data_IF_568910307325
#
_entry.id   IF_568910307325
#
_cell.length_a   1.000
_cell.length_b   1.000
_cell.length_c   1.000
_cell.angle_alpha   90.00
_cell.angle_beta   90.00
_cell.angle_gamma   90.00
#
_symmetry.space_group_name_H-M   'P 1'
#
loop_
_entity.id
_entity.type
_entity.pdbx_description
1 polymer ?
#
# COMPACT_ATOMS: atom_id res chain seq x y z
N UNK A 1 -4.20 20.44 -11.48
CA UNK A 1 -4.54 20.82 -10.34
C UNK A 1 -4.79 19.24 -9.67
N UNK A 2 -3.59 18.63 -9.31
CA UNK A 2 -3.65 17.03 -9.29
C UNK A 2 -4.35 16.88 -7.59
N UNK A 3 -5.51 16.07 -7.92
CA UNK A 3 -6.31 15.79 -6.66
C UNK A 3 -5.54 14.76 -5.49
N UNK A 4 -5.09 15.23 -4.63
CA UNK A 4 -4.27 14.47 -3.37
C UNK A 4 -5.23 13.95 -2.46
N UNK A 5 -6.81 13.81 -3.42
CA UNK A 5 -7.67 13.33 -2.37
C UNK A 5 -7.98 11.38 -2.50
N UNK A 6 -7.05 11.36 -3.46
CA UNK A 6 -7.06 9.17 -3.90
C UNK A 6 -6.70 8.50 -2.69
N UNK A 7 -5.70 9.05 -1.93
CA UNK A 7 -4.90 7.91 -1.16
C UNK A 7 -5.71 7.39 -0.12
N UNK A 8 -6.52 6.37 -0.13
CA UNK A 8 -7.10 5.89 0.59
C UNK A 8 -6.56 5.19 1.97
N UNK A 9 -5.44 4.73 2.11
CA UNK A 9 -4.04 4.32 2.80
C UNK A 9 -3.14 5.24 2.88
N UNK A 10 -3.24 6.42 3.47
CA UNK A 10 -2.25 7.78 3.33
C UNK A 10 -1.01 7.03 4.26
N UNK A 11 -0.36 6.29 4.39
CA UNK A 11 0.48 6.04 5.52
C UNK A 11 1.38 7.34 5.87
N UNK A 12 1.59 8.40 5.38
CA UNK A 12 1.32 9.99 5.63
C UNK A 12 1.51 10.56 7.30
N UNK A 13 -0.10 9.64 7.80
CA UNK A 13 -0.09 10.15 9.02
C UNK A 13 0.25 9.69 10.63
N UNK A 14 0.92 8.63 9.85
CA UNK A 14 1.29 7.84 11.08
C UNK A 14 2.44 8.60 11.99
N UNK A 15 2.86 9.68 11.58
CA UNK A 15 3.82 10.52 12.03
C UNK A 15 3.00 11.54 13.19
N UNK A 16 2.18 11.88 13.61
CA UNK A 16 1.25 12.20 14.47
C UNK A 16 1.67 11.58 15.99
N UNK A 17 2.31 10.85 15.74
CA UNK A 17 2.61 10.49 17.30
C UNK A 17 1.72 9.09 17.76
N UNK A 18 0.66 8.90 17.80
CA UNK A 18 -0.19 7.66 18.01
C UNK A 18 0.14 6.15 17.71
N UNK A 19 1.01 5.73 18.49
CA UNK A 19 1.31 4.41 18.13
C UNK A 19 1.95 3.54 17.11
N UNK A 20 2.02 2.72 17.08
CA UNK A 20 3.17 1.84 15.72
C UNK A 20 1.99 1.55 14.61
N UNK A 21 2.61 2.15 13.08
CA UNK A 21 1.57 2.37 11.82
C UNK A 21 0.62 0.92 11.74
N UNK A 22 -0.47 1.17 11.91
CA UNK A 22 -0.88 -0.25 12.21
C UNK A 22 -0.92 -1.11 10.47
N UNK A 23 -0.70 -0.40 9.58
CA UNK A 23 -0.52 -0.76 8.39
C UNK A 23 0.58 -1.29 7.82
N UNK A 24 1.84 -0.71 8.73
CA UNK A 24 3.01 -1.38 8.97
C UNK A 24 3.41 -2.58 9.29
N UNK A 25 2.90 -2.82 10.52
CA UNK A 25 2.19 -3.85 11.53
C UNK A 25 1.65 -5.14 10.47
N UNK A 26 0.85 -4.59 9.85
CA UNK A 26 0.08 -5.88 9.10
C UNK A 26 0.66 -6.26 7.99
N UNK A 27 1.45 -5.73 7.52
CA UNK A 27 1.77 -5.81 5.71
C UNK A 27 3.17 -5.83 5.66
N UNK A 28 3.96 -5.14 6.67
CA UNK A 28 5.46 -5.42 6.45
C UNK A 28 6.04 -6.63 6.48
N UNK A 29 5.53 -7.55 7.66
CA UNK A 29 6.69 -8.69 7.59
C UNK A 29 6.28 -9.56 6.42
N UNK A 30 4.88 -9.28 5.45
CA UNK A 30 4.75 -10.53 4.32
C UNK A 30 5.39 -9.83 3.28
N UNK A 31 5.85 -8.53 2.94
CA UNK A 31 6.70 -7.61 1.82
C UNK A 31 7.61 -8.04 2.32
N UNK A 32 8.05 -8.17 3.52
CA UNK A 32 9.73 -8.38 3.41
C UNK A 32 10.35 -9.37 3.36
N UNK A 33 9.45 -10.64 3.63
CA UNK A 33 9.12 -11.94 3.48
C UNK A 33 9.64 -12.52 1.70
N UNK A 34 9.01 -11.50 1.11
CA UNK A 34 8.62 -11.89 -0.46
C UNK A 34 10.07 -11.49 -0.78
N UNK A 35 10.88 -10.39 -0.29
CA UNK A 35 12.14 -9.46 -0.85
C UNK A 35 13.26 -10.58 -0.04
N UNK A 36 13.11 -10.46 1.13
CA UNK A 36 14.29 -11.89 1.49
C UNK A 36 14.40 -13.59 0.66
N UNK A 37 12.43 -13.78 0.68
CA UNK A 37 13.05 -15.21 -0.76
C UNK A 37 13.28 -14.56 -1.93
N UNK A 38 13.54 -13.19 -2.62
CA UNK A 38 14.30 -12.94 -3.84
C UNK A 38 15.44 -13.01 -3.77
N UNK A 39 16.17 -13.28 -2.24
CA UNK A 39 17.57 -13.36 -1.98
C UNK A 39 18.26 -11.75 -2.33
N UNK A 40 17.23 -10.83 -1.68
CA UNK A 40 17.93 -9.07 -1.31
C UNK A 40 18.67 -9.43 -0.57
N UNK A 41 20.18 -8.54 -0.45
CA UNK A 41 20.92 -8.44 0.60
C UNK A 41 22.22 -7.41 -0.16
N UNK A 42 23.56 -7.36 0.53
CA UNK A 42 24.41 -6.40 0.55
C UNK A 42 25.06 -5.81 -0.99
N UNK A 43 24.71 -4.95 -1.03
CA UNK A 43 25.53 -3.96 -2.16
C UNK A 43 24.24 -3.79 -3.79
N UNK A 44 22.85 -4.86 -3.42
CA UNK A 44 21.73 -4.67 -4.05
C UNK A 44 21.27 -3.13 -4.04
N UNK A 45 20.93 -2.50 -5.17
CA UNK A 45 20.14 -0.94 -5.60
C UNK A 45 18.72 -1.71 -5.88
N UNK A 46 18.25 -1.15 -5.10
CA UNK A 46 16.80 -1.05 -5.02
C UNK A 46 16.00 0.63 -5.20
N UNK A 47 14.26 0.38 -5.56
CA UNK A 47 14.07 1.45 -6.36
C UNK A 47 12.56 0.88 -5.16
N UNK A 48 12.74 2.02 -4.70
CA UNK A 48 10.72 2.22 -3.64
C UNK A 48 10.35 2.93 -4.27
N UNK A 49 8.91 3.24 -4.80
CA UNK A 49 8.37 3.57 -5.37
C UNK A 49 6.65 3.91 -4.59
N UNK A 50 6.76 5.12 -4.37
CA UNK A 50 5.47 5.55 -3.80
C UNK A 50 5.60 5.17 -2.07
N UNK A 51 6.58 5.48 -1.34
CA UNK A 51 6.73 4.58 0.01
C UNK A 51 5.79 4.92 0.91
N UNK A 52 5.22 6.36 0.91
CA UNK A 52 4.40 7.24 2.23
C UNK A 52 5.05 7.00 3.23
N UNK A 53 5.62 6.30 3.54
CA UNK A 53 6.95 6.50 4.84
C UNK A 53 7.76 5.98 4.97
N UNK A 54 8.55 5.60 6.26
CA UNK A 54 9.69 5.25 6.61
C UNK A 54 10.05 3.79 6.31
N UNK A 55 9.19 2.70 6.95
CA UNK A 55 9.23 1.60 7.42
C UNK A 55 10.33 0.83 6.28
N UNK A 56 9.54 0.70 5.22
CA UNK A 56 10.25 -0.10 3.73
C UNK A 56 11.74 0.29 3.57
N UNK A 57 11.69 1.18 3.44
CA UNK A 57 13.00 2.53 3.24
C UNK A 57 14.02 2.05 4.80
N UNK A 58 13.64 1.73 4.91
CA UNK A 58 14.55 1.81 6.60
C UNK A 58 15.01 0.32 6.39
N UNK A 59 14.37 -0.36 6.34
CA UNK A 59 14.23 -1.82 6.22
C UNK A 59 15.33 -2.12 4.88
N UNK A 60 15.43 -1.54 3.84
CA UNK A 60 15.70 -1.65 2.50
C UNK A 60 16.92 -1.36 2.98
N UNK A 61 17.30 -0.02 3.41
CA UNK A 61 18.80 0.27 3.27
C UNK A 61 19.52 -0.29 4.68
N UNK A 62 19.04 -1.03 5.58
CA UNK A 62 19.50 -1.97 6.81
C UNK A 62 20.02 -3.09 5.59
N UNK A 63 19.56 -3.48 5.04
CA UNK A 63 19.54 -5.16 4.24
C UNK A 63 20.57 -4.76 2.91
N UNK A 64 20.98 -3.96 2.17
CA UNK A 64 21.91 -3.32 1.19
C UNK A 64 22.77 -3.29 1.63
N UNK A 65 22.87 -2.83 2.61
CA UNK A 65 24.43 -2.27 3.53
C UNK A 65 24.85 -0.81 2.83
N UNK A 66 26.21 -0.60 3.54
CA UNK A 66 26.49 0.58 2.91
C UNK A 66 26.78 0.59 1.09
N UNK A 67 27.43 -0.73 0.61
CA UNK A 67 27.43 -0.73 -0.66
C UNK A 67 26.64 -0.71 -1.01
N UNK A 68 25.77 -0.98 -1.12
CA UNK A 68 24.02 -0.36 -1.82
C UNK A 68 23.81 0.55 -1.87
N UNK A 69 22.54 1.14 -2.66
CA UNK A 69 21.70 1.87 -2.95
C UNK A 69 20.13 1.74 -2.75
N UNK A 70 19.31 2.26 -2.33
CA UNK A 70 17.96 2.41 -1.56
C UNK A 70 17.68 3.99 -2.59
N UNK A 71 16.55 3.98 -3.93
CA UNK A 71 16.29 5.04 -4.27
C UNK A 71 15.05 5.11 -4.19
N UNK A 72 14.52 6.39 -3.38
CA UNK A 72 13.13 5.85 -2.99
C UNK A 72 12.38 7.53 -3.73
N UNK A 73 11.14 6.71 -4.17
CA UNK A 73 10.35 8.41 -4.73
C UNK A 73 8.76 8.13 -4.60
N UNK A 74 8.65 9.51 -4.43
CA UNK A 74 6.99 9.65 -4.03
C UNK A 74 6.85 11.45 -4.69
N UNK A 75 5.36 11.42 -4.80
CA UNK A 75 4.74 12.46 -5.40
C UNK A 75 5.20 14.04 -4.01
N UNK A 76 5.46 13.26 -2.87
CA UNK A 76 5.51 14.03 -1.90
C UNK A 76 6.27 13.23 -0.81
N UNK A 77 7.95 13.73 -0.68
CA UNK A 77 8.50 13.57 0.08
C UNK A 77 8.84 14.13 1.95
N UNK A 78 7.96 14.54 1.84
CA UNK A 78 7.45 15.70 3.41
C UNK A 78 8.16 14.28 4.70
N UNK A 79 8.05 12.54 4.55
CA UNK A 79 8.19 11.51 5.06
C UNK A 79 9.81 11.35 5.45
N UNK A 80 10.58 11.93 3.99
CA UNK A 80 12.44 12.26 4.26
C UNK A 80 13.27 13.00 5.09
N UNK A 81 13.14 12.58 6.35
CA UNK A 81 13.18 13.08 7.56
C UNK A 81 14.79 12.76 7.05
N UNK A 82 15.74 13.76 7.65
CA UNK A 82 17.45 13.13 8.02
C UNK A 82 18.00 12.27 8.32
N UNK A 83 17.61 11.61 9.27
CA UNK A 83 17.75 10.31 9.63
C UNK A 83 17.48 9.10 8.96
N UNK A 84 16.22 9.52 7.96
CA UNK A 84 16.94 8.07 7.08
C UNK A 84 16.96 8.87 5.66
N UNK A 85 16.95 9.31 5.14
CA UNK A 85 17.49 10.10 3.82
C UNK A 85 18.88 10.36 4.10
N UNK A 86 19.87 9.88 4.88
CA UNK A 86 21.14 9.11 4.66
C UNK A 86 21.54 7.81 3.83
N UNK A 87 22.86 7.97 3.26
CA UNK A 87 23.37 6.91 2.85
C UNK A 87 23.27 5.62 3.35
N UNK A 88 22.68 4.49 2.90
CA UNK A 88 22.60 4.16 1.08
C UNK A 88 20.89 4.63 0.20
N UNK A 89 20.56 5.22 1.14
CA UNK A 89 19.07 6.42 0.69
C UNK A 89 19.40 7.59 0.42
N UNK A 90 18.82 7.34 -1.16
CA UNK A 90 18.51 8.76 -1.31
C UNK A 90 16.78 8.94 -2.08
N UNK A 91 15.73 10.09 -1.07
CA UNK A 91 14.42 10.16 -1.72
C UNK A 91 14.92 11.63 -3.00
N UNK A 92 13.41 11.31 -3.63
CA UNK A 92 13.35 12.33 -5.20
C UNK A 92 11.97 12.40 -5.07
N UNK A 93 11.40 13.75 -5.31
CA UNK A 93 10.03 13.62 -5.88
C UNK A 93 10.28 13.74 -7.48
N UNK A 94 9.29 12.37 -7.40
CA UNK A 94 9.17 11.97 -8.83
C UNK A 94 7.64 11.46 -9.05
N UNK A 95 7.20 11.62 -10.52
CA UNK A 95 5.84 10.84 -10.56
C UNK A 95 5.39 9.60 -11.55
N UNK A 96 5.51 8.62 -10.90
CA UNK A 96 6.24 7.19 -11.56
C UNK A 96 5.24 7.10 -12.98
N UNK A 97 5.59 6.94 -14.20
CA UNK A 97 4.93 7.26 -15.30
C UNK A 97 4.69 8.47 -15.89
N UNK A 98 5.37 9.13 -15.55
CA UNK A 98 5.32 10.69 -16.08
C UNK A 98 6.77 10.81 -15.89
N UNK A 99 7.58 11.03 -15.25
CA UNK A 99 8.75 11.01 -15.17
C UNK A 99 9.45 9.90 -15.63
N UNK A 100 10.79 9.93 -16.54
CA UNK A 100 11.48 9.25 -16.57
C UNK A 100 12.32 8.37 -15.23
N UNK A 101 12.81 6.78 -15.23
CA UNK A 101 13.20 5.88 -14.46
C UNK A 101 14.16 7.38 -13.31
N UNK A 102 14.45 7.22 -12.10
CA UNK A 102 15.60 7.98 -11.25
C UNK A 102 17.01 7.32 -11.20
N UNK A 103 17.14 6.37 -12.02
CA UNK A 103 18.14 5.41 -13.11
C UNK A 103 17.70 3.74 -13.45
N UNK A 104 18.27 3.32 -13.68
CA UNK A 104 18.73 1.91 -14.07
C UNK A 104 19.35 0.92 -13.42
N UNK A 105 19.29 -0.13 -14.08
CA UNK A 105 20.55 -1.14 -13.18
C UNK A 105 19.74 -1.73 -12.15
N UNK A 106 18.22 -1.56 -11.47
CA UNK A 106 17.98 -1.98 -10.42
C UNK A 106 18.37 -3.21 -10.12
N UNK A 107 18.27 -4.32 -8.66
CA UNK A 107 17.90 -5.56 -8.45
C UNK A 107 16.67 -5.35 -8.21
N UNK A 108 16.09 -4.85 -7.25
CA UNK A 108 14.64 -4.40 -6.78
C UNK A 108 14.38 -3.22 -6.99
N UNK A 109 12.64 -3.48 -7.99
CA UNK A 109 11.47 -2.30 -7.95
C UNK A 109 10.52 -2.77 -6.91
N UNK A 110 9.98 -2.30 -6.48
CA UNK A 110 9.02 -2.34 -5.14
C UNK A 110 8.17 -0.94 -5.34
N UNK A 111 6.57 -1.02 -5.03
CA UNK A 111 5.68 -0.58 -5.10
C UNK A 111 3.92 -1.05 -4.06
N UNK A 112 4.21 -0.51 -3.05
CA UNK A 112 3.00 -1.00 -2.30
C UNK A 112 1.67 0.35 -2.34
N UNK A 113 0.81 -0.20 -3.13
CA UNK A 113 -0.57 0.79 -2.59
C UNK A 113 -0.26 1.98 -3.65
N UNK A 114 0.93 1.93 -4.15
CA UNK A 114 1.04 3.18 -5.38
C UNK A 114 0.62 3.23 -6.97
N UNK A 115 0.62 2.08 -7.41
CA UNK A 115 0.20 1.69 -8.49
C UNK A 115 -0.83 2.10 -9.20
N UNK A 116 -2.38 1.90 -8.00
CA UNK A 116 -3.16 1.98 -8.58
C UNK A 116 -4.05 3.46 -8.42
N UNK A 117 -2.79 4.32 -7.88
CA UNK A 117 -3.17 5.97 -7.57
C UNK A 117 -2.58 6.10 -8.97
N UNK A 118 -1.07 5.52 -9.77
CA UNK A 118 -0.58 5.96 -10.99
C UNK A 118 -1.39 6.69 -12.33
N UNK A 119 -1.47 8.18 -12.48
CA UNK A 119 -1.97 8.62 -13.43
C UNK A 119 -2.63 7.65 -15.06
N UNK A 120 -1.23 7.02 -15.05
CA UNK A 120 -1.03 5.41 -16.01
C UNK A 120 0.01 4.54 -15.49
N UNK A 121 -1.05 3.79 -14.63
CA UNK A 121 -0.77 2.21 -13.99
C UNK A 121 0.50 1.39 -14.95
N UNK A 122 -0.29 1.43 -16.45
CA UNK A 122 0.48 0.58 -17.23
C UNK A 122 1.72 1.23 -17.46
N UNK A 123 1.72 2.72 -17.92
CA UNK A 123 3.00 3.13 -18.41
C UNK A 123 4.00 3.47 -16.70
N UNK A 124 3.34 3.17 -15.50
CA UNK A 124 4.24 3.29 -14.32
C UNK A 124 4.93 2.18 -14.30
N UNK A 125 4.13 0.77 -14.38
CA UNK A 125 4.83 -0.78 -14.41
C UNK A 125 5.72 -0.70 -15.25
N UNK A 126 5.59 -0.11 -16.71
CA UNK A 126 6.38 0.00 -18.10
C UNK A 126 7.40 0.79 -17.61
N UNK A 127 7.46 1.42 -16.79
CA UNK A 127 8.85 2.88 -16.32
C UNK A 127 9.70 1.90 -15.23
N UNK A 128 9.36 1.26 -14.54
CA UNK A 128 9.55 0.42 -13.04
C UNK A 128 10.31 -0.91 -13.88
N UNK A 129 9.64 -1.51 -14.49
CA UNK A 129 10.36 -2.67 -15.69
C UNK A 129 11.49 -2.62 -16.28
N UNK A 130 11.51 -0.85 -17.03
CA UNK A 130 12.54 -0.53 -17.57
C UNK A 130 13.68 -0.47 -16.98
N UNK A 131 13.78 0.35 -15.56
CA UNK A 131 14.41 0.46 -14.78
C UNK A 131 15.32 -0.91 -13.93
N UNK A 132 15.16 -1.43 -13.94
CA UNK A 132 15.69 -3.59 -14.04
C UNK A 132 16.82 -3.67 -14.44
N UNK A 133 17.28 -4.12 -14.11
CA UNK A 133 18.73 -5.02 -14.89
C UNK A 133 18.35 -6.56 -15.37
N UNK A 134 18.75 -7.11 -16.07
CA UNK A 134 18.78 -8.11 -16.76
C UNK A 134 18.29 -9.24 -15.04
N UNK A 135 17.63 -10.16 -14.88
CA UNK A 135 17.40 -11.01 -13.93
C UNK A 135 17.02 -9.64 -12.49
N UNK A 136 16.63 -8.82 -12.64
CA UNK A 136 16.22 -8.03 -12.14
C UNK A 136 14.24 -8.22 -11.52
N UNK A 137 14.37 -7.90 -9.80
CA UNK A 137 12.58 -8.55 -9.70
C UNK A 137 11.89 -7.09 -9.67
N UNK A 138 10.46 -7.20 -9.74
CA UNK A 138 9.68 -5.92 -9.35
C UNK A 138 9.01 -6.77 -8.56
N UNK A 139 8.39 -6.35 -7.74
CA UNK A 139 7.11 -6.62 -6.44
C UNK A 139 6.55 -5.33 -6.60
N UNK A 140 4.90 -5.90 -6.79
CA UNK A 140 3.79 -4.79 -6.84
C UNK A 140 3.31 -5.39 -5.77
N UNK A 141 2.95 -4.53 -4.78
CA UNK A 141 1.45 -4.92 -3.11
C UNK A 141 0.23 -4.08 -3.47
N UNK A 142 -0.40 -4.48 -3.76
CA UNK A 142 -2.27 -3.28 -4.00
C UNK A 142 -3.50 -4.25 -3.40
N UNK A 143 -4.05 -3.57 -2.38
CA UNK A 143 -5.26 -3.92 -1.49
C UNK A 143 -6.13 -4.49 -2.95
N UNK A 144 -7.14 -5.75 -2.94
CA UNK A 144 -8.29 -6.12 -3.35
C UNK A 144 -9.72 -5.68 -2.73
N UNK A 145 -10.12 -4.67 -2.37
CA UNK A 145 -11.30 -4.09 -1.54
C UNK A 145 -12.41 -5.23 -2.06
N UNK A 146 -12.43 -5.71 -3.13
CA UNK A 146 -13.62 -6.64 -3.67
C UNK A 146 -13.75 -7.98 -3.61
N UNK A 147 -12.05 -8.52 -3.18
CA UNK A 147 -12.63 -10.00 -2.86
C UNK A 147 -13.13 -10.00 -1.51
N UNK A 148 -12.84 -9.68 -0.50
CA UNK A 148 -13.46 -9.65 0.56
C UNK A 148 -13.98 -7.83 1.03
N UNK A 149 -15.21 -8.11 1.35
CA UNK A 149 -16.00 -6.86 0.77
C UNK A 149 -16.57 -6.53 2.64
N UNK A 150 -16.53 -7.64 3.42
CA UNK A 150 -16.76 -7.38 4.52
C UNK A 150 -15.77 -6.73 5.85
N UNK A 151 -16.31 -6.35 6.58
CA UNK A 151 -15.79 -5.65 7.32
C UNK A 151 -15.09 -6.51 8.56
N UNK A 152 -16.50 -7.34 9.05
CA UNK A 152 -16.74 -8.28 9.92
C UNK A 152 -17.30 -9.60 9.65
N UNK A 153 -16.84 -10.60 9.18
CA UNK A 153 -16.91 -11.54 8.58
C UNK A 153 -18.17 -12.96 9.44
N UNK A 154 -18.25 -12.96 10.49
CA UNK A 154 -18.95 -13.43 11.12
C UNK A 154 -19.60 -12.29 12.18
N UNK A 155 -21.08 -12.64 12.37
CA UNK A 155 -22.13 -12.00 13.26
C UNK A 155 -22.94 -11.03 12.10
N UNK A 156 -24.31 -11.53 12.82
CA UNK A 156 -25.20 -10.47 12.54
C UNK A 156 -26.02 -9.67 13.03
N UNK A 157 -25.11 -9.06 14.58
CA UNK A 157 -25.91 -7.88 15.08
C UNK A 157 -25.85 -6.73 14.29
N UNK A 158 -26.66 -5.67 15.15
CA UNK A 158 -26.27 -4.73 14.14
C UNK A 158 -25.18 -3.88 14.04
N UNK A 159 -24.54 -4.06 15.03
CA UNK A 159 -23.04 -3.54 15.02
C UNK A 159 -22.28 -3.63 14.03
N UNK A 160 -22.41 -5.43 13.50
CA UNK A 160 -21.49 -5.96 12.90
C UNK A 160 -21.94 -5.30 11.19
N UNK A 161 -23.40 -5.46 11.04
CA UNK A 161 -23.97 -4.69 10.13
C UNK A 161 -24.04 -3.15 9.86
N UNK A 162 -23.49 -2.29 10.42
CA UNK A 162 -23.13 -1.33 10.29
C UNK A 162 -21.94 -1.42 9.81
N UNK A 163 -20.27 -1.88 10.46
CA UNK A 163 -19.21 -1.93 10.23
C UNK A 163 -19.36 -2.72 8.70
N UNK A 164 -20.00 -3.31 8.47
CA UNK A 164 -20.17 -3.78 6.79
C UNK A 164 -20.79 -2.74 5.78
N UNK A 165 -21.80 -2.07 6.53
CA UNK A 165 -22.40 -1.20 5.45
C UNK A 165 -21.40 -0.22 5.20
N UNK A 166 -19.96 0.21 6.56
CA UNK A 166 -19.64 1.65 6.58
C UNK A 166 -18.16 0.57 5.65
N UNK A 167 -18.12 -0.02 5.45
CA UNK A 167 -16.92 -0.81 4.58
C UNK A 167 -17.56 -0.85 2.88
N UNK A 168 -18.53 -1.07 2.88
CA UNK A 168 -19.26 -0.99 1.77
C UNK A 168 -19.52 0.73 0.97
N UNK A 169 -19.50 1.43 2.11
CA UNK A 169 -20.12 3.25 1.66
C UNK A 169 -18.43 3.50 1.05
N UNK A 170 -16.98 3.23 2.02
CA UNK A 170 -15.94 3.22 1.76
C UNK A 170 -15.14 2.92 -0.23
N UNK A 171 -15.73 1.86 0.30
CA UNK A 171 -15.72 1.14 -1.33
C UNK A 171 -16.70 1.88 -2.40
N UNK A 172 -17.32 2.34 -2.42
CA UNK A 172 -18.46 3.20 -3.11
C UNK A 172 -18.02 4.70 -3.48
N UNK A 173 -17.33 5.41 -2.11
CA UNK A 173 -16.93 6.67 -2.07
C UNK A 173 -15.47 6.26 -3.11
N UNK A 174 -14.52 5.03 -3.34
CA UNK A 174 -13.50 5.32 -3.64
C UNK A 174 -13.63 4.80 -5.41
N UNK A 175 -14.75 4.05 -5.55
CA UNK A 175 -14.98 3.81 -7.08
C UNK A 175 -15.75 5.40 -7.60
N UNK A 176 -16.44 5.98 -6.99
CA UNK A 176 -16.73 7.27 -7.25
C UNK A 176 -15.38 8.22 -7.75
N UNK A 177 -14.31 7.89 -6.70
CA UNK A 177 -12.99 8.86 -7.36
C UNK A 177 -12.17 8.16 -8.12
N UNK A 178 -12.67 6.99 -9.06
CA UNK A 178 -12.10 6.83 -10.05
C UNK A 178 -10.80 5.19 -9.38
N UNK A 179 -11.05 5.02 -8.11
CA UNK A 179 -9.98 3.82 -7.98
C UNK A 179 -10.41 2.30 -8.07
N UNK A 180 -9.74 1.60 -9.04
CA UNK A 180 -10.76 0.04 -9.01
C UNK A 180 -10.42 -0.73 -7.65
N UNK A 181 -11.53 -1.19 -7.02
CA UNK A 181 -11.52 -1.69 -5.93
C UNK A 181 -11.02 -3.21 -6.29
N UNK A 182 -11.30 -3.68 -7.45
CA UNK A 182 -10.49 -5.44 -7.54
C UNK A 182 -8.75 -4.87 -8.23
N UNK A 183 -8.26 -3.65 -8.34
CA UNK A 183 -6.72 -3.44 -8.81
C UNK A 183 -6.13 -4.62 -8.33
N UNK A 184 -5.68 -4.74 -7.34
CA UNK A 184 -4.87 -6.13 -6.85
C UNK A 184 -4.68 -7.80 -7.26
N UNK A 185 -6.29 -7.89 -7.29
CA UNK A 185 -6.26 -9.58 -8.58
C UNK A 185 -6.08 -9.12 -9.79
N UNK A 186 -5.68 -7.46 -10.25
CA UNK A 186 -5.20 -7.75 -11.94
C UNK A 186 -3.28 -7.72 -11.79
N UNK A 187 -2.63 -7.64 -11.03
CA UNK A 187 -1.44 -7.34 -10.95
C UNK A 187 -1.04 -8.65 -11.74
N UNK A 188 -0.91 -9.76 -11.01
CA UNK A 188 -0.24 -10.84 -12.02
C UNK A 188 -0.63 -10.66 -13.80
N UNK A 189 -1.53 -10.27 -14.18
CA UNK A 189 -2.14 -10.40 -15.53
C UNK A 189 -1.36 -8.62 -16.36
N UNK A 190 -1.09 -7.57 -15.44
CA UNK A 190 0.15 -6.68 -15.69
C UNK A 190 1.06 -6.88 -15.66
N UNK A 191 1.58 -7.58 -14.71
CA UNK A 191 2.92 -7.83 -14.98
C UNK A 191 3.35 -8.89 -16.15
N UNK A 192 2.22 -9.83 -16.55
CA UNK A 192 3.37 -10.17 -17.98
C UNK A 192 2.75 -9.55 -18.69
N UNK A 193 1.46 -8.49 -18.77
CA UNK A 193 1.78 -7.65 -19.82
C UNK A 193 2.66 -7.00 -20.03
N UNK A 194 3.88 -5.81 -18.69
CA UNK A 194 4.83 -5.68 -19.49
C UNK A 194 6.38 -6.44 -19.29
N UNK A 195 6.30 -7.40 -19.49
CA UNK A 195 6.85 -8.48 -19.95
C UNK A 195 7.67 -9.41 -19.06
N UNK A 196 7.23 -8.98 -17.85
CA UNK A 196 8.18 -10.28 -16.77
C UNK A 196 8.06 -11.46 -16.87
N UNK A 197 8.47 -12.46 -16.84
CA UNK A 197 8.92 -13.58 -16.48
C UNK A 197 9.12 -14.30 -15.21
N UNK A 198 8.24 -15.50 -15.34
CA UNK A 198 8.12 -16.44 -13.88
C UNK A 198 7.01 -15.81 -12.81
N UNK A 199 6.31 -14.66 -13.71
CA UNK A 199 5.28 -13.93 -12.94
C UNK A 199 4.25 -14.78 -11.65
N UNK A 200 4.75 -15.01 -10.39
CA UNK A 200 3.55 -15.07 -8.94
C UNK A 200 3.28 -14.32 -8.42
N UNK A 201 1.89 -14.91 -7.52
CA UNK A 201 1.46 -13.82 -6.71
C UNK A 201 0.50 -14.90 -5.47
N UNK A 202 0.91 -13.65 -4.21
CA UNK A 202 -0.25 -14.57 -3.17
C UNK A 202 -0.91 -13.70 -2.71
N UNK A 203 -1.81 -13.79 -1.82
CA UNK A 203 -3.03 -12.75 -0.81
C UNK A 203 -2.88 -12.91 0.37
N UNK A 204 -2.07 -11.89 1.06
CA UNK A 204 -2.24 -12.01 2.85
C UNK A 204 -2.91 -11.45 3.48
N UNK A 205 -4.42 -12.34 3.68
CA UNK A 205 -5.68 -11.53 4.25
C UNK A 205 -5.38 -11.30 5.65
N UNK A 206 -5.43 -10.18 6.54
CA UNK A 206 -5.07 -10.25 8.16
C UNK A 206 -6.81 -10.28 8.48
N UNK A 207 -7.09 -11.18 9.90
CA UNK A 207 -8.13 -10.99 10.25
C UNK A 207 -7.84 -10.59 11.77
N UNK A 208 -9.27 -10.44 12.21
CA UNK A 208 -9.10 -10.47 14.11
C UNK A 208 -7.59 -9.85 14.90
N UNK A 209 -6.77 -8.94 14.34
CA UNK A 209 -5.65 -8.62 14.81
C UNK A 209 -5.94 -7.25 15.28
N UNK A 210 -5.87 -6.35 16.56
CA UNK A 210 -5.52 -4.99 17.14
C UNK A 210 -5.27 -4.24 15.68
N UNK A 211 -4.21 -4.77 15.20
CA UNK A 211 -3.47 -3.75 14.10
C UNK A 211 -4.76 -3.50 12.34
N UNK A 212 -5.79 -4.39 12.69
CA UNK A 212 -6.73 -4.25 11.86
C UNK A 212 -8.06 -3.55 11.85
N UNK A 213 -8.28 -3.52 13.81
CA UNK A 213 -9.10 -2.59 14.50
C UNK A 213 -8.50 -1.27 14.27
N UNK A 214 -7.17 -1.14 14.74
CA UNK A 214 -6.14 0.24 14.46
C UNK A 214 -6.65 0.94 13.15
N UNK A 215 -6.43 -0.25 11.78
CA UNK A 215 -6.29 0.28 10.46
C UNK A 215 -7.96 0.91 10.10
N UNK A 216 -8.90 -0.03 10.73
CA UNK A 216 -10.27 0.47 10.23
C UNK A 216 -10.71 1.67 11.20
N UNK A 217 -10.13 1.86 12.37
CA UNK A 217 -10.81 3.18 13.09
C UNK A 217 -9.72 4.63 12.14
N UNK A 218 -8.69 4.51 11.75
CA UNK A 218 -7.70 5.25 10.92
C UNK A 218 -8.71 5.93 9.78
N UNK A 219 -9.02 4.74 9.05
CA UNK A 219 -9.45 4.60 7.98
C UNK A 219 -10.92 5.29 7.61
N UNK A 220 -11.92 5.00 8.72
CA UNK A 220 -12.99 5.56 8.89
C UNK A 220 -13.20 6.93 9.18
N UNK A 221 -12.18 7.27 10.06
CA UNK A 221 -12.16 8.83 11.11
C UNK A 221 -11.94 9.57 9.74
N UNK A 222 -10.67 9.34 9.03
CA UNK A 222 -10.29 10.02 7.88
C UNK A 222 -10.83 10.28 6.62
N UNK A 223 -11.74 9.54 6.58
CA UNK A 223 -13.07 9.36 5.47
C UNK A 223 -14.61 10.10 5.81
N UNK A 224 -14.18 10.13 7.05
CA UNK A 224 -15.85 10.97 7.90
C UNK A 224 -16.21 11.87 6.91
N UNK A 225 -15.88 12.77 7.04
CA UNK A 225 -16.19 13.96 5.83
C UNK A 225 -16.35 14.11 4.98
N UNK A 226 -15.91 13.44 3.70
CA UNK A 226 -16.26 12.79 2.68
C UNK A 226 -17.31 11.45 2.79
N UNK A 227 -17.34 10.87 3.80
CA UNK A 227 -18.74 9.77 4.09
C UNK A 227 -20.26 10.33 4.36
N UNK A 228 -19.79 11.92 5.10
CA UNK A 228 -21.01 12.01 5.26
C UNK A 228 -21.29 13.20 4.79
N UNK A 229 -20.48 13.87 3.87
CA UNK A 229 -20.56 14.86 2.60
C UNK A 229 -21.43 14.17 0.99
N UNK A 230 -21.45 13.12 0.98
CA UNK A 230 -21.16 11.99 0.14
C UNK A 230 -22.67 11.71 0.52
N UNK A 231 -22.94 11.39 1.69
CA UNK A 231 -24.46 11.01 2.03
C UNK A 231 -24.85 9.34 2.17
N UNK A 232 -23.31 8.90 2.39
CA UNK A 232 -22.83 7.52 2.70
C UNK A 232 -22.89 7.06 3.82
N UNK A 233 -22.82 7.92 5.01
CA UNK A 233 -22.77 7.43 6.95
C UNK A 233 -23.49 8.86 6.95
N UNK A 234 -23.81 8.48 8.51
CA UNK A 234 -24.28 9.82 8.89
C UNK A 234 -22.83 9.99 10.65
N UNK A 235 -22.84 10.91 10.57
CA UNK A 235 -21.70 11.13 11.71
C UNK A 235 -22.09 10.33 13.21
N UNK A 236 -23.08 10.27 13.62
CA UNK A 236 -23.59 9.11 14.95
C UNK A 236 -23.11 7.71 13.94
N UNK A 237 -23.47 7.41 12.57
CA UNK A 237 -23.04 6.00 12.93
C UNK A 237 -21.71 5.94 12.35
N UNK A 238 -20.78 6.64 11.79
CA UNK A 238 -19.24 6.50 12.26
C UNK A 238 -18.85 6.82 13.68
N UNK A 239 -19.24 7.54 14.64
CA UNK A 239 -18.71 7.86 16.12
C UNK A 239 -19.31 6.36 16.73
N UNK A 240 -20.58 5.66 16.55
CA UNK A 240 -20.78 4.62 17.05
C UNK A 240 -19.76 2.98 16.38
N UNK A 241 -19.95 3.02 15.12
CA UNK A 241 -18.34 1.84 14.85
C UNK A 241 -17.36 2.03 15.40
N UNK A 242 -16.67 3.45 15.28
CA UNK A 242 -15.67 3.57 16.15
C UNK A 242 -15.53 3.66 17.19
N UNK A 243 -16.40 3.80 17.98
CA UNK A 243 -16.36 3.27 19.89
C UNK A 243 -16.44 1.67 19.79
N UNK A 244 -17.42 0.80 18.78
CA UNK A 244 -17.62 -0.69 18.86
C UNK A 244 -16.64 -1.06 18.04
N UNK A 245 -15.25 -1.18 17.54
CA UNK A 245 -14.01 -0.92 17.21
C UNK A 245 -13.07 -0.84 18.44
N UNK A 246 -13.30 0.19 19.08
CA UNK A 246 -12.37 0.31 19.94
C UNK A 246 -12.82 -0.53 21.69
N UNK A 247 -13.69 -0.72 21.45
CA UNK A 247 -14.67 -1.49 22.46
C UNK A 247 -13.50 -3.59 22.55
N UNK A 248 -12.85 -3.72 21.03
CA UNK A 248 -12.38 -5.09 20.82
C UNK A 248 -13.34 -6.37 21.06
N UNK A 249 -14.97 -5.95 20.34
CA UNK A 249 -15.68 -6.62 20.55
C UNK A 249 -16.02 -7.23 19.07
N UNK A 250 -15.41 -6.58 18.17
CA UNK A 250 -15.79 -7.01 16.76
C UNK A 250 -14.04 -7.83 16.17
N UNK A 251 -14.19 -9.05 15.86
CA UNK A 251 -13.35 -9.20 15.01
C UNK A 251 -13.02 -8.43 13.55
N UNK A 252 -12.57 -7.54 13.63
CA UNK A 252 -12.41 -6.70 12.41
C UNK A 252 -11.10 -7.27 11.31
N UNK A 253 -11.67 -7.54 9.98
CA UNK A 253 -10.84 -8.00 8.81
C UNK A 253 -10.42 -6.91 8.34
N UNK A 254 -9.04 -6.59 7.92
CA UNK A 254 -8.71 -6.03 6.52
C UNK A 254 -8.52 -6.02 5.26
N UNK A 255 -8.65 -5.24 4.10
CA UNK A 255 -8.92 -5.83 3.03
C UNK A 255 -7.53 -6.52 2.71
N UNK A 256 -7.96 -7.80 1.71
CA UNK A 256 -6.43 -8.61 1.17
C UNK A 256 -5.66 -7.60 0.49
N UNK A 257 -3.99 -7.85 0.84
CA UNK A 257 -2.92 -7.52 0.17
C UNK A 257 -2.78 -8.35 -0.81
N UNK A 258 -2.81 -8.26 -2.51
CA UNK A 258 -2.12 -9.02 -3.35
C UNK A 258 -1.00 -8.52 -3.68
N UNK A 259 0.07 -9.17 -3.19
CA UNK A 259 1.40 -9.11 -3.45
C UNK A 259 1.65 -10.04 -5.22
N UNK A 260 2.32 -9.34 -6.21
CA UNK A 260 2.72 -10.03 -7.55
C UNK A 260 3.71 -9.37 -7.87
N UNK A 261 4.50 -10.69 -8.15
CA UNK A 261 6.15 -10.42 -8.65
C UNK A 261 6.62 -11.59 -9.69
N UNK A 262 7.86 -10.80 -10.43
CA UNK A 262 8.27 -11.32 -11.44
C UNK A 262 9.43 -10.53 -11.44
N UNK A 263 10.53 -11.39 -12.59
CA UNK A 263 11.48 -11.13 -13.24
C UNK A 263 11.46 -10.68 -14.74
N UNK A 264 13.01 -9.64 -14.66
CA UNK A 264 12.87 -8.65 -16.24
C UNK A 264 13.70 -9.91 -16.59
N UNK A 265 12.98 -10.44 -17.91
CA UNK A 265 14.23 -11.23 -19.17
C UNK A 265 15.64 -10.61 -18.97
#
# INVERSE_FOLDING_TARGET
MMRTDGYLLDHRQAETGQGPDAFATLFDPTTFRHMEGFGLGSGWRCWEVGPGGTSVVSWLAKKVGPTGKVMATDTDISWAVPSVTRPPVEALVHHVGVDQPPGDGFDLVHARLALAHAPDPEQALLSMTKALRPGGRLLIEDADLALQPLACLEGSGPEHQLANRLREAVRALLAERGTDPAHGRRLPRLLYAAGLRGVEADAYFPVASPACAALESATIDRLREALVTANLATEEEIDRHLANVTSGAMDIAAPPLISAWGRKG
#
